data_IF_616023781412
#
_entry.id   IF_616023781412
#
_cell.length_a   1.000
_cell.length_b   1.000
_cell.length_c   1.000
_cell.angle_alpha   90.00
_cell.angle_beta   90.00
_cell.angle_gamma   90.00
#
_symmetry.space_group_name_H-M   'P 1'
#
loop_
_entity.id
_entity.type
_entity.pdbx_description
1 polymer ?
#
# COMPACT_ATOMS: atom_id res chain seq x y z
N UNK A 1 38.65 16.71 10.58
CA UNK A 1 37.77 15.37 9.50
C UNK A 1 38.58 14.13 9.36
N UNK A 2 38.98 13.53 9.44
CA UNK A 2 39.33 12.10 8.70
C UNK A 2 38.70 11.69 7.32
N UNK A 3 39.45 11.24 6.60
CA UNK A 3 38.29 10.59 5.08
C UNK A 3 37.54 9.68 5.94
N UNK A 4 37.13 8.88 6.35
CA UNK A 4 36.47 8.33 7.19
C UNK A 4 34.81 9.00 7.99
N UNK A 5 35.02 10.33 8.55
CA UNK A 5 34.38 10.81 8.98
C UNK A 5 33.49 11.99 7.53
N UNK A 6 34.36 12.12 7.18
CA UNK A 6 33.55 12.60 5.51
C UNK A 6 32.68 11.80 4.76
N UNK A 7 33.25 10.51 4.40
CA UNK A 7 32.55 9.67 4.09
C UNK A 7 31.27 8.73 4.43
N UNK A 8 31.30 8.78 5.94
CA UNK A 8 30.16 8.50 6.55
C UNK A 8 28.81 9.37 7.12
N UNK A 9 29.86 10.59 6.74
CA UNK A 9 28.75 11.96 6.52
C UNK A 9 27.67 12.14 5.06
N UNK A 10 28.80 12.18 4.37
CA UNK A 10 28.60 12.16 2.73
C UNK A 10 27.44 11.04 2.76
N UNK A 11 27.86 9.79 3.11
CA UNK A 11 26.46 8.50 3.16
C UNK A 11 25.49 9.07 3.72
N UNK A 12 25.25 9.63 5.12
CA UNK A 12 24.49 9.65 5.28
C UNK A 12 23.63 11.11 4.95
N UNK A 13 23.96 12.04 4.28
CA UNK A 13 23.62 13.26 4.13
C UNK A 13 22.81 12.57 2.57
N UNK A 14 23.41 11.58 1.81
CA UNK A 14 22.94 11.07 0.67
C UNK A 14 21.31 10.53 1.16
N UNK A 15 21.77 9.46 1.72
CA UNK A 15 20.29 8.78 2.54
C UNK A 15 19.12 9.56 2.93
N UNK A 16 19.53 10.95 3.81
CA UNK A 16 18.91 11.90 3.90
C UNK A 16 17.94 12.60 2.93
N UNK A 17 18.63 13.13 1.87
CA UNK A 17 18.25 13.41 0.40
C UNK A 17 17.38 12.36 -0.55
N UNK A 18 17.79 11.42 -0.77
CA UNK A 18 16.73 10.48 -0.79
C UNK A 18 15.04 10.00 -0.43
N UNK A 19 15.50 10.01 0.85
CA UNK A 19 14.18 9.78 1.99
C UNK A 19 13.64 11.32 1.92
N UNK A 20 13.91 12.33 1.72
CA UNK A 20 13.12 13.83 1.14
C UNK A 20 12.50 13.49 0.00
N UNK A 21 13.02 13.09 -0.94
CA UNK A 21 12.91 12.95 -1.93
C UNK A 21 11.09 11.81 -2.01
N UNK A 22 11.59 11.07 -1.45
CA UNK A 22 10.82 10.09 -1.24
C UNK A 22 8.98 10.13 -0.96
N UNK A 23 9.58 11.54 0.49
CA UNK A 23 8.27 12.34 0.66
C UNK A 23 8.16 13.30 -0.18
N UNK A 24 8.68 13.96 -0.56
CA UNK A 24 7.88 14.97 -1.90
C UNK A 24 7.29 14.36 -2.51
N UNK A 25 7.74 13.19 -3.41
CA UNK A 25 6.93 12.14 -4.06
C UNK A 25 5.85 11.70 -3.59
N UNK A 26 5.65 11.35 -2.27
CA UNK A 26 4.57 10.77 -1.34
C UNK A 26 3.59 11.85 -1.47
N UNK A 27 4.12 13.11 -1.09
CA UNK A 27 2.67 14.02 -0.91
C UNK A 27 2.65 14.60 -2.52
N UNK A 28 3.05 14.56 -3.48
CA UNK A 28 2.29 14.99 -4.54
C UNK A 28 1.35 14.07 -5.00
N UNK A 29 1.69 12.45 -4.64
CA UNK A 29 0.66 11.56 -5.28
C UNK A 29 -0.67 11.89 -4.48
N UNK A 30 -0.32 11.84 -3.09
CA UNK A 30 -1.73 12.03 -2.03
C UNK A 30 -2.54 13.35 -2.48
N UNK A 31 -1.97 14.46 -2.78
CA UNK A 31 -2.62 15.69 -3.04
C UNK A 31 -3.86 15.25 -4.21
N UNK A 32 -2.96 14.34 -5.36
CA UNK A 32 -3.89 13.79 -6.24
C UNK A 32 -5.56 13.00 -6.07
N UNK A 33 -5.36 12.37 -4.98
CA UNK A 33 -5.76 11.32 -5.10
C UNK A 33 -7.51 11.93 -3.89
N UNK A 34 -8.64 11.68 -4.19
CA UNK A 34 -9.72 11.64 -3.64
C UNK A 34 -10.09 10.62 -3.78
N UNK A 35 -10.74 9.90 -2.75
CA UNK A 35 -11.49 8.01 -2.95
C UNK A 35 -11.81 7.88 -1.72
N UNK A 36 -12.92 7.10 -1.56
CA UNK A 36 -13.61 6.57 -0.15
C UNK A 36 -12.36 5.47 0.42
N UNK A 37 -11.95 4.68 -0.04
CA UNK A 37 -11.06 3.71 0.07
C UNK A 37 -9.74 4.27 0.09
N UNK A 38 -9.19 4.98 -0.17
CA UNK A 38 -8.08 5.79 0.55
C UNK A 38 -7.58 6.97 1.46
N UNK A 39 -6.71 7.19 1.65
CA UNK A 39 -6.30 8.05 3.44
C UNK A 39 -6.55 9.59 2.83
N UNK A 40 -7.32 10.64 3.52
CA UNK A 40 -7.25 11.75 2.82
C UNK A 40 -6.20 12.68 2.86
N UNK A 41 -5.15 13.01 2.19
CA UNK A 41 -4.17 14.35 2.75
C UNK A 41 -4.72 15.67 2.76
N UNK A 42 -4.26 16.11 4.23
CA UNK A 42 -4.62 17.28 4.50
C UNK A 42 -3.68 18.82 4.33
N UNK A 43 -2.33 18.46 4.62
CA UNK A 43 -1.75 19.48 4.32
C UNK A 43 -0.02 18.99 4.49
N UNK A 44 0.90 19.79 4.03
CA UNK A 44 2.04 19.20 4.23
C UNK A 44 3.03 20.51 4.28
N UNK A 45 3.69 20.98 5.73
CA UNK A 45 4.68 21.68 5.81
C UNK A 45 6.01 21.62 6.12
N UNK A 46 7.18 22.00 5.72
CA UNK A 46 8.63 22.37 6.31
C UNK A 46 8.50 22.85 7.82
N UNK A 47 9.31 22.46 8.80
CA UNK A 47 10.04 23.10 9.92
C UNK A 47 11.29 23.24 9.70
N UNK A 48 12.15 24.19 10.06
CA UNK A 48 13.87 24.28 10.21
C UNK A 48 14.27 22.92 10.47
N UNK A 49 13.74 21.90 10.89
CA UNK A 49 14.27 20.34 11.54
C UNK A 49 13.88 19.27 10.28
N UNK A 50 12.47 19.33 9.77
CA UNK A 50 11.63 18.53 9.77
C UNK A 50 10.73 18.65 7.77
N UNK A 51 10.49 17.97 7.47
CA UNK A 51 9.45 17.64 6.48
C UNK A 51 8.17 17.17 7.20
N UNK A 52 6.81 17.69 7.40
CA UNK A 52 5.84 17.13 8.10
C UNK A 52 4.58 17.22 7.18
N UNK A 53 3.82 15.81 6.92
CA UNK A 53 2.95 15.82 6.39
C UNK A 53 1.79 15.19 7.11
N UNK A 54 0.31 15.86 7.36
CA UNK A 54 -0.88 15.39 7.85
C UNK A 54 -2.16 15.03 7.33
N UNK A 55 -2.26 13.49 7.51
CA UNK A 55 -3.14 12.81 6.47
C UNK A 55 -3.78 12.39 7.86
N UNK A 56 -5.51 11.75 7.27
CA UNK A 56 -6.05 11.07 7.38
C UNK A 56 -5.80 10.04 8.78
N UNK A 57 -6.26 10.54 10.21
CA UNK A 57 -6.16 9.09 11.19
C UNK A 57 -6.96 8.29 11.48
N UNK A 58 -6.22 6.77 10.69
CA UNK A 58 -7.19 5.56 10.49
C UNK A 58 -6.84 4.54 11.79
N UNK A 59 -8.18 4.71 12.86
CA UNK A 59 -8.04 3.75 14.11
C UNK A 59 -8.15 2.48 14.12
N UNK A 60 -8.66 1.64 12.95
CA UNK A 60 -9.16 0.38 12.85
C UNK A 60 -7.80 -1.08 12.60
N UNK A 61 -6.78 -0.10 12.73
CA UNK A 61 -5.32 -0.91 12.96
C UNK A 61 -5.63 -1.31 11.47
N UNK A 62 -4.19 -2.48 11.25
CA UNK A 62 -4.41 -2.74 9.80
C UNK A 62 -4.73 -4.11 9.75
N UNK A 63 -4.51 -4.28 8.43
CA UNK A 63 -5.28 -6.04 7.67
C UNK A 63 -4.49 -7.35 7.80
N UNK A 64 -3.35 -6.75 8.49
CA UNK A 64 -2.32 -8.01 8.81
C UNK A 64 -2.91 -8.62 10.05
N UNK A 65 -3.02 -7.39 10.88
CA UNK A 65 -3.41 -7.92 12.17
C UNK A 65 -4.69 -8.84 12.19
N UNK A 66 -5.56 -8.04 11.88
CA UNK A 66 -7.14 -8.77 11.36
C UNK A 66 -7.34 -10.40 10.65
N UNK A 67 -6.26 -10.68 9.45
CA UNK A 67 -5.60 -11.89 9.30
C UNK A 67 -4.99 -12.65 10.32
N UNK A 68 -4.35 -12.14 11.22
CA UNK A 68 -3.26 -13.07 12.24
C UNK A 68 -4.66 -13.36 13.04
N UNK A 69 -5.51 -13.28 13.55
CA UNK A 69 -6.76 -13.20 14.36
C UNK A 69 -7.35 -14.05 13.78
N UNK A 70 -7.86 -14.41 12.43
CA UNK A 70 -8.87 -14.91 11.72
C UNK A 70 -8.12 -15.81 11.04
N UNK A 71 -8.12 -17.14 11.48
CA UNK A 71 -6.85 -18.37 10.21
C UNK A 71 -7.00 -17.80 8.59
N UNK A 72 -8.06 -17.58 8.53
CA UNK A 72 -8.74 -17.31 6.81
C UNK A 72 -10.37 -16.23 6.89
N UNK A 73 -10.20 -16.19 5.76
CA UNK A 73 -11.72 -15.57 5.52
C UNK A 73 -12.53 -16.44 4.39
N UNK A 74 -13.70 -16.15 4.67
CA UNK A 74 -14.89 -16.61 3.53
C UNK A 74 -14.66 -16.23 2.57
N UNK A 75 -15.22 -16.79 1.13
CA UNK A 75 -15.29 -16.09 -0.14
C UNK A 75 -15.78 -14.80 -0.27
N UNK A 76 -17.23 -14.94 0.58
CA UNK A 76 -17.75 -13.66 0.37
C UNK A 76 -17.21 -12.60 1.00
N UNK A 77 -16.93 -12.70 2.39
CA UNK A 77 -16.28 -11.82 3.04
C UNK A 77 -14.69 -11.12 2.20
N UNK A 78 -13.73 -12.22 2.02
CA UNK A 78 -13.05 -11.81 0.98
C UNK A 78 -13.47 -11.05 -0.49
N UNK A 79 -14.45 -11.12 -0.55
CA UNK A 79 -14.67 -10.82 -2.02
C UNK A 79 -15.38 -8.98 -1.74
N UNK A 80 -15.60 -8.81 -0.70
CA UNK A 80 -16.21 -7.55 -0.01
C UNK A 80 -14.83 -6.72 0.47
N UNK A 81 -13.45 -7.23 0.63
CA UNK A 81 -12.57 -6.79 1.03
C UNK A 81 -11.81 -6.17 -0.16
N UNK A 82 -11.99 -7.32 -1.13
CA UNK A 82 -11.04 -7.28 -2.49
C UNK A 82 -11.98 -6.25 -3.18
N UNK A 83 -13.07 -6.33 -3.34
CA UNK A 83 -14.21 -5.01 -4.05
C UNK A 83 -13.87 -3.78 -3.46
N UNK A 84 -13.25 -3.68 -2.22
CA UNK A 84 -12.82 -2.07 -2.21
C UNK A 84 -11.51 -2.02 -2.36
N UNK A 85 -10.24 -2.78 -2.08
CA UNK A 85 -9.21 -2.73 -2.53
C UNK A 85 -8.56 -2.49 -4.29
N UNK A 86 -9.80 -3.90 -5.40
CA UNK A 86 -9.73 -2.67 -6.52
C UNK A 86 -10.19 -1.70 -6.54
N UNK A 87 -11.42 -1.09 -6.42
CA UNK A 87 -11.85 0.58 -6.13
C UNK A 87 -10.66 1.15 -6.23
N UNK A 88 -9.86 0.77 -5.20
CA UNK A 88 -8.99 1.98 -4.75
C UNK A 88 -7.69 2.21 -6.06
N UNK A 89 -7.25 0.57 -6.01
CA UNK A 89 -6.12 0.39 -7.30
C UNK A 89 -7.04 0.70 -8.76
N UNK A 90 -8.28 0.54 -8.96
CA UNK A 90 -8.62 1.41 -10.31
C UNK A 90 -8.16 2.74 -10.00
N UNK A 91 -8.91 3.51 -9.26
CA UNK A 91 -8.48 4.80 -9.01
C UNK A 91 -7.22 5.23 -9.28
N UNK A 92 -6.16 4.96 -8.75
CA UNK A 92 -4.67 5.30 -8.51
C UNK A 92 -4.09 5.27 -10.34
N UNK A 93 -4.85 3.90 -10.81
CA UNK A 93 -4.31 3.47 -12.15
C UNK A 93 -5.02 4.32 -13.24
N UNK A 94 -5.95 5.30 -12.54
CA UNK A 94 -6.80 5.68 -13.67
C UNK A 94 -6.08 7.44 -13.67
N UNK A 95 -5.38 8.14 -12.58
CA UNK A 95 -4.64 9.18 -11.91
C UNK A 95 -3.02 8.62 -12.77
N UNK A 96 -2.59 7.41 -13.43
CA UNK A 96 -1.66 7.03 -13.87
C UNK A 96 -0.64 6.88 -12.62
N UNK A 97 -1.10 6.59 -11.14
CA UNK A 97 0.09 5.82 -10.20
C UNK A 97 0.08 4.66 -10.15
N UNK A 98 1.09 3.97 -10.05
CA UNK A 98 1.21 2.12 -9.42
C UNK A 98 1.76 2.61 -8.10
N UNK A 99 1.17 2.25 -6.91
CA UNK A 99 1.24 1.44 -5.92
C UNK A 99 2.68 1.35 -5.80
N UNK A 100 2.59 -0.34 -5.81
CA UNK A 100 4.14 -0.99 -5.74
C UNK A 100 4.60 -1.48 -4.32
N UNK A 101 3.95 -1.05 -3.61
CA UNK A 101 3.89 -1.73 -2.13
C UNK A 101 2.33 -2.37 -1.70
N UNK A 102 1.48 -2.78 -2.43
CA UNK A 102 0.19 -3.65 -1.85
C UNK A 102 0.51 -4.18 -0.76
N UNK A 103 0.12 -4.21 0.02
CA UNK A 103 0.66 -5.52 1.20
C UNK A 103 -0.98 -5.26 2.38
N UNK A 104 -1.05 -6.51 3.47
CA UNK A 104 -2.25 -6.32 4.45
C UNK A 104 -2.13 -5.10 5.43
N UNK A 105 -0.01 -4.88 5.74
CA UNK A 105 -0.19 -3.43 6.87
C UNK A 105 -0.41 -2.55 6.07
N UNK A 106 -0.43 -1.96 4.75
CA UNK A 106 -1.38 -0.76 3.83
C UNK A 106 -1.96 -0.41 4.08
N UNK A 107 -3.12 -1.75 3.82
CA UNK A 107 -4.95 -0.98 4.14
C UNK A 107 -5.25 -1.49 5.61
N UNK A 108 -5.95 -0.49 5.57
CA UNK A 108 -6.48 -0.13 7.50
C UNK A 108 -7.82 -0.36 7.24
N UNK A 109 -8.40 -0.78 8.81
CA UNK A 109 -9.95 -0.76 8.52
C UNK A 109 -10.08 0.99 9.45
N UNK A 110 -11.12 1.22 9.13
CA UNK A 110 -11.53 2.73 9.46
C UNK A 110 -13.51 2.49 10.84
N UNK A 111 -13.78 3.34 11.63
CA UNK A 111 -14.11 3.54 12.36
C UNK A 111 -15.51 2.64 12.00
N UNK A 112 -16.11 2.53 10.29
CA UNK A 112 -16.58 1.81 10.27
C UNK A 112 -17.05 0.05 9.31
N UNK A 113 -15.39 -0.29 9.53
CA UNK A 113 -15.30 -1.17 9.22
C UNK A 113 -14.44 -1.60 7.31
N UNK A 114 -14.56 0.12 6.88
CA UNK A 114 -14.32 -0.08 5.30
C UNK A 114 -12.79 -0.19 5.59
N UNK A 115 -12.18 -0.28 3.83
CA UNK A 115 -10.90 -0.22 3.82
C UNK A 115 -10.05 0.99 3.29
N UNK A 116 -9.03 1.43 3.93
CA UNK A 116 -8.05 2.92 3.51
C UNK A 116 -6.62 2.07 2.92
N UNK A 117 -6.52 2.40 1.83
CA UNK A 117 -4.81 2.56 1.21
C UNK A 117 -4.55 3.45 1.94
N UNK A 118 -3.02 3.25 2.24
CA UNK A 118 -2.06 4.24 3.05
C UNK A 118 -1.09 3.75 2.07
N UNK A 119 0.58 4.96 2.93
CA UNK A 119 1.92 4.49 2.53
C UNK A 119 2.08 4.40 0.97
N UNK A 120 2.11 5.62 0.61
CA UNK A 120 1.85 6.03 -1.00
C UNK A 120 3.61 6.15 -0.71
N UNK A 121 4.50 6.08 -0.06
CA UNK A 121 6.16 6.20 -0.21
C UNK A 121 6.94 6.07 -1.30
N UNK A 122 6.59 4.21 -1.78
CA UNK A 122 7.37 3.88 -2.62
C UNK A 122 5.99 3.87 -3.83
N UNK A 123 4.84 4.74 -4.41
CA UNK A 123 4.33 4.77 -5.52
C UNK A 123 5.29 5.64 -6.70
N UNK A 124 4.87 5.59 -7.72
CA UNK A 124 5.22 6.12 -9.15
C UNK A 124 4.47 6.77 -10.05
N UNK A 125 4.20 7.66 -10.38
CA UNK A 125 3.56 8.06 -11.70
C UNK A 125 4.46 7.99 -12.93
N UNK A 126 3.38 7.09 -13.54
CA UNK A 126 3.93 6.67 -14.87
C UNK A 126 2.87 7.51 -16.38
N UNK A 127 2.95 7.15 -17.10
CA UNK A 127 2.46 8.10 -18.51
C UNK A 127 1.88 6.76 -19.03
N UNK A 128 0.84 6.39 -19.86
CA UNK A 128 0.48 4.83 -20.33
C UNK A 128 1.11 4.39 -21.73
N UNK A 129 1.96 3.44 -21.51
CA UNK A 129 3.19 2.83 -22.09
C UNK A 129 4.53 3.04 -21.91
N UNK A 130 4.39 3.74 -20.69
CA UNK A 130 5.94 3.84 -20.16
C UNK A 130 6.32 2.34 -19.20
N UNK A 131 7.16 2.75 -18.68
CA UNK A 131 7.66 1.25 -17.70
C UNK A 131 8.75 1.93 -17.20
N UNK A 132 9.00 1.64 -15.49
CA UNK A 132 9.77 1.94 -14.71
C UNK A 132 10.65 0.90 -14.03
N UNK A 133 11.78 0.97 -13.50
CA UNK A 133 12.79 -0.43 -13.31
C UNK A 133 13.37 -0.34 -12.01
N UNK A 134 12.59 0.40 -10.66
CA UNK A 134 12.93 0.54 -9.71
C UNK A 134 13.08 -0.74 -9.18
N UNK A 135 13.60 -1.68 -7.89
CA UNK A 135 12.93 -2.38 -7.04
C UNK A 135 12.51 -2.08 -5.81
N UNK A 136 11.73 -2.11 -5.77
CA UNK A 136 10.65 -1.66 -4.59
C UNK A 136 9.47 -2.18 -4.02
N UNK A 137 9.01 -1.77 -2.24
CA UNK A 137 7.61 -2.78 -2.16
C UNK A 137 8.46 -3.73 -1.20
N UNK A 138 7.64 -4.48 -0.74
CA UNK A 138 7.39 -6.31 0.01
C UNK A 138 7.82 -7.63 -0.93
N UNK A 139 8.89 -7.88 -0.79
CA UNK A 139 9.17 -8.68 -1.50
C UNK A 139 8.30 -10.16 -1.51
N UNK A 140 7.13 -10.25 -0.43
CA UNK A 140 6.84 -11.15 -0.73
C UNK A 140 5.26 -11.52 -1.58
N UNK A 141 4.86 -10.10 -1.93
CA UNK A 141 4.26 -9.66 -3.04
C UNK A 141 3.98 -8.80 -4.11
N UNK A 142 5.32 -8.94 -4.27
CA UNK A 142 6.05 -8.30 -5.64
C UNK A 142 5.73 -9.56 -7.13
N UNK A 143 5.21 -8.68 -7.79
CA UNK A 143 5.35 -9.47 -9.32
C UNK A 143 6.93 -9.98 -9.95
N UNK A 144 6.73 -10.64 -10.29
CA UNK A 144 8.11 -11.40 -11.35
C UNK A 144 8.77 -10.41 -11.68
N UNK A 145 7.99 -9.91 -12.38
CA UNK A 145 8.79 -8.63 -13.28
C UNK A 145 9.71 -7.58 -12.61
N UNK A 146 8.72 -7.18 -11.73
CA UNK A 146 9.69 -6.04 -10.89
C UNK A 146 11.12 -6.96 -9.76
N UNK A 147 10.86 -8.35 -9.74
CA UNK A 147 12.42 -9.33 -9.05
C UNK A 147 13.45 -9.64 -10.19
N UNK A 148 12.92 -9.71 -11.33
CA UNK A 148 13.76 -9.52 -12.60
C UNK A 148 14.11 -8.50 -12.93
N UNK A 149 13.57 -7.13 -12.82
CA UNK A 149 14.00 -6.22 -12.64
C UNK A 149 14.09 -5.46 -14.81
N UNK A 150 12.75 -6.73 -15.50
CA UNK A 150 12.51 -6.26 -16.98
C UNK A 150 11.93 -5.42 -17.17
N UNK A 151 11.69 -4.69 -16.17
CA UNK A 151 11.05 -3.29 -16.46
C UNK A 151 9.16 -3.76 -16.16
N UNK A 152 8.14 -2.89 -15.63
CA UNK A 152 7.46 -3.04 -15.47
C UNK A 152 6.35 -1.71 -15.34
N UNK A 153 4.59 -1.75 -15.44
CA UNK A 153 3.76 -0.96 -15.34
C UNK A 153 2.91 -1.25 -14.15
N UNK A 154 1.62 -0.15 -14.22
CA UNK A 154 0.65 -0.56 -13.69
C UNK A 154 0.20 -1.86 -12.99
N UNK A 155 0.72 -2.96 -13.94
CA UNK A 155 -0.42 -4.54 -14.18
C UNK A 155 0.78 -4.65 -12.77
N UNK A 156 1.55 -4.51 -12.11
CA UNK A 156 2.26 -5.21 -10.88
C UNK A 156 1.16 -5.22 -9.65
N UNK A 157 0.34 -4.14 -9.75
CA UNK A 157 -0.48 -3.70 -8.37
C UNK A 157 -1.89 -4.85 -8.42
N UNK A 158 -2.05 -5.34 -9.72
CA UNK A 158 -2.90 -6.56 -9.70
C UNK A 158 -2.38 -7.81 -9.78
N UNK A 159 -1.01 -7.90 -9.71
CA UNK A 159 -0.38 -9.09 -8.76
C UNK A 159 -0.46 -9.45 -7.76
N UNK A 160 -0.31 -8.28 -6.66
CA UNK A 160 -0.30 -7.93 -5.41
C UNK A 160 -1.78 -8.19 -4.78
N UNK A 161 -2.79 -7.35 -5.65
CA UNK A 161 -3.90 -8.01 -5.06
C UNK A 161 -4.13 -9.37 -4.99
N UNK A 162 -3.76 -9.81 -6.19
CA UNK A 162 -4.15 -11.60 -6.49
C UNK A 162 -3.10 -12.50 -5.22
N UNK A 163 -2.66 -12.10 -4.76
CA UNK A 163 -1.45 -12.38 -3.46
C UNK A 163 -1.93 -12.48 -1.85
N UNK A 164 -2.69 -11.03 -1.83
CA UNK A 164 -3.35 -10.37 -0.95
C UNK A 164 -5.13 -11.72 -0.41
N UNK A 165 -5.71 -11.74 -1.90
CA UNK A 165 -6.65 -12.40 -1.97
C UNK A 165 -5.79 -13.88 -1.50
N UNK A 166 -4.80 -15.05 -2.34
CA UNK A 166 -4.72 -16.10 -1.54
C UNK A 166 -4.72 -15.76 -0.16
N UNK A 167 -3.90 -14.33 0.70
CA UNK A 167 -3.48 -14.89 1.71
C UNK A 167 -4.96 -14.77 2.67
N UNK A 168 -6.03 -13.67 2.20
CA UNK A 168 -7.25 -13.91 2.49
C UNK A 168 -7.63 -15.37 2.97
N UNK A 169 -7.72 -16.24 1.93
CA UNK A 169 -8.52 -17.04 1.42
C UNK A 169 -7.78 -18.58 2.49
N UNK A 170 -6.00 -18.25 2.48
CA UNK A 170 -5.74 -19.76 3.12
C UNK A 170 -4.87 -18.95 4.62
N UNK A 171 -4.94 -17.83 4.50
CA UNK A 171 -3.59 -17.56 5.97
C UNK A 171 -2.29 -17.69 5.33
N UNK A 172 -2.44 -17.87 4.21
CA UNK A 172 -0.78 -18.00 3.59
C UNK A 172 -0.14 -17.60 2.76
N UNK A 173 1.43 -17.01 2.95
CA UNK A 173 1.20 -16.13 1.65
C UNK A 173 2.05 -16.98 0.25
N UNK A 174 1.26 -16.55 -0.80
CA UNK A 174 1.52 -17.54 -2.07
C UNK A 174 3.30 -17.32 -2.61
N UNK A 175 3.81 -18.49 -2.75
CA UNK A 175 5.25 -18.76 -3.15
C UNK A 175 6.20 -18.39 -2.21
N UNK A 176 5.88 -18.36 -0.87
CA UNK A 176 6.54 -18.25 0.13
C UNK A 176 8.09 -19.36 0.15
N UNK A 177 8.43 -18.41 0.54
CA UNK A 177 10.23 -19.33 0.43
C UNK A 177 10.87 -18.41 1.27
N UNK A 178 11.61 -18.72 2.27
CA UNK A 178 13.22 -17.48 2.80
C UNK A 178 14.04 -17.35 2.15
N UNK A 179 14.62 -18.03 1.08
CA UNK A 179 15.17 -17.49 -0.17
C UNK A 179 14.78 -16.73 -1.50
N UNK A 180 14.96 -15.50 -1.80
CA UNK A 180 14.18 -14.55 -2.76
C UNK A 180 14.68 -15.43 -4.13
N UNK A 181 15.34 -16.11 -4.29
CA UNK A 181 15.83 -17.09 -5.39
C UNK A 181 14.71 -17.95 -5.88
N UNK A 182 14.60 -18.80 -4.48
CA UNK A 182 14.12 -20.01 -4.19
C UNK A 182 12.15 -19.74 -4.97
N UNK A 183 11.93 -18.39 -4.11
CA UNK A 183 10.53 -17.63 -4.61
C UNK A 183 10.50 -17.71 -6.07
N UNK A 184 11.54 -16.84 -6.17
CA UNK A 184 11.30 -16.60 -8.04
C UNK A 184 11.13 -17.78 -8.90
N UNK A 185 12.14 -19.16 -8.23
CA UNK A 185 11.86 -20.56 -8.91
C UNK A 185 10.84 -21.02 -9.17
N UNK A 186 9.95 -20.75 -7.46
CA UNK A 186 8.42 -21.20 -7.41
C UNK A 186 7.18 -20.46 -8.27
N UNK A 187 7.35 -19.51 -8.18
CA UNK A 187 6.74 -18.37 -9.16
C UNK A 187 7.22 -19.19 -10.67
N UNK A 188 8.06 -18.96 -11.27
CA UNK A 188 8.68 -19.88 -12.30
C UNK A 188 7.88 -20.97 -12.74
N UNK A 189 7.58 -21.62 -11.80
CA UNK A 189 7.44 -23.12 -11.75
C UNK A 189 6.04 -23.55 -11.55
N UNK A 190 5.06 -22.39 -10.92
CA UNK A 190 3.94 -21.93 -11.02
C UNK A 190 4.00 -23.18 -9.65
N UNK A 191 5.00 -23.33 -8.30
CA UNK A 191 4.53 -24.09 -7.06
C UNK A 191 3.71 -23.64 -6.53
N UNK A 192 2.58 -23.28 -6.54
CA UNK A 192 1.39 -22.75 -5.47
C UNK A 192 0.72 -24.20 -5.63
N UNK A 193 -0.28 -23.88 -4.02
CA UNK A 193 -1.27 -25.11 -3.86
C UNK A 193 -1.94 -23.99 -3.31
N UNK A 194 -3.24 -24.21 -4.26
CA UNK A 194 -4.90 -24.12 -3.73
C UNK A 194 -5.62 -24.63 -3.15
N UNK A 195 -6.06 -25.07 -1.95
CA UNK A 195 -6.62 -25.89 -0.70
C UNK A 195 -8.02 -26.46 -1.68
N UNK A 196 -8.81 -27.57 -1.29
CA UNK A 196 -9.74 -28.21 -2.34
C UNK A 196 -10.90 -27.56 -1.71
N UNK A 197 -10.96 -26.58 -0.40
CA UNK A 197 -11.87 -25.68 0.26
C UNK A 197 -12.36 -24.49 -0.52
N UNK A 198 -10.90 -23.97 -1.55
CA UNK A 198 -10.63 -23.08 -2.25
C UNK A 198 -11.79 -23.23 -3.77
N UNK A 199 -12.82 -22.62 -3.77
CA UNK A 199 -13.77 -22.63 -5.36
C UNK A 199 -13.04 -22.57 -6.26
N UNK A 200 -13.36 -22.96 -7.93
CA UNK A 200 -12.73 -23.28 -8.85
C UNK A 200 -12.84 -21.60 -9.36
N UNK A 201 -13.84 -20.49 -9.08
CA UNK A 201 -14.44 -18.87 -9.57
C UNK A 201 -12.74 -18.32 -8.24
N UNK A 202 -12.73 -18.91 -7.19
CA UNK A 202 -11.49 -18.03 -6.72
C UNK A 202 -10.29 -18.39 -6.74
N UNK A 203 -10.14 -20.13 -7.45
CA UNK A 203 -9.11 -20.24 -7.92
C UNK A 203 -8.60 -19.53 -9.08
N UNK A 204 -9.30 -19.32 -10.19
CA UNK A 204 -9.43 -18.74 -11.39
C UNK A 204 -9.13 -17.24 -11.52
N UNK A 205 -9.60 -16.88 -10.47
CA UNK A 205 -9.56 -15.03 -10.31
C UNK A 205 -7.50 -15.53 -10.01
N UNK A 206 -7.17 -15.98 -8.69
CA UNK A 206 -5.88 -15.73 -8.45
C UNK A 206 -5.09 -16.01 -9.03
N UNK A 207 -5.82 -17.06 -9.76
CA UNK A 207 -4.75 -17.85 -11.55
C UNK A 207 -4.60 -16.46 -12.50
N UNK A 208 -5.80 -15.75 -12.85
CA UNK A 208 -5.80 -14.10 -13.43
C UNK A 208 -4.83 -13.30 -13.10
N UNK A 209 -5.04 -13.08 -12.22
CA UNK A 209 -4.32 -11.86 -11.28
C UNK A 209 -2.92 -11.90 -11.22
N UNK A 210 -2.81 -14.00 -10.95
CA UNK A 210 -0.99 -13.89 -10.88
C UNK A 210 -0.59 -14.27 -11.94
N UNK A 211 -0.53 -14.09 -13.16
CA UNK A 211 -0.03 -14.27 -13.93
C UNK A 211 1.37 -13.43 -14.49
N UNK A 212 2.48 -14.18 -15.06
CA UNK A 212 3.60 -13.54 -15.69
C UNK A 212 3.41 -13.10 -16.98
N UNK A 213 2.48 -13.53 -17.69
CA UNK A 213 1.70 -12.70 -18.97
C UNK A 213 0.44 -12.33 -19.18
N UNK A 214 -0.22 -11.63 -20.21
CA UNK A 214 -1.33 -11.67 -20.24
C UNK A 214 -2.38 -11.61 -19.03
N UNK A 215 -2.12 -10.37 -18.08
CA UNK A 215 -2.36 -10.10 -16.32
C UNK A 215 -4.14 -9.85 -16.46
N UNK A 216 -4.90 -10.74 -15.90
CA UNK A 216 -6.21 -10.01 -15.58
C UNK A 216 -5.90 -8.81 -15.32
N UNK A 217 -6.48 -7.55 -15.57
CA UNK A 217 -6.57 -6.00 -15.09
C UNK A 217 -5.12 -5.55 -16.25
N UNK A 218 -4.55 -6.13 -17.00
CA UNK A 218 -3.65 -4.99 -17.84
C UNK A 218 -3.70 -5.14 -19.61
N UNK A 219 -5.17 -5.70 -19.54
CA UNK A 219 -5.49 -5.46 -20.85
C UNK A 219 -6.64 -4.18 -20.89
N UNK A 220 -6.96 -3.70 -21.81
CA UNK A 220 -7.88 -2.02 -22.18
C UNK A 220 -8.93 -1.93 -21.45
N UNK A 221 -9.47 -3.34 -20.93
CA UNK A 221 -10.25 -2.94 -20.29
C UNK A 221 -9.95 -3.14 -18.64
N UNK A 222 -8.96 -3.07 -18.22
CA UNK A 222 -8.48 -2.61 -16.90
C UNK A 222 -8.95 -3.59 -15.63
N UNK A 223 -9.71 -2.73 -14.58
CA UNK A 223 -10.09 -2.96 -13.65
C UNK A 223 -11.25 -3.32 -13.92
N UNK A 224 -12.06 -3.40 -14.77
CA UNK A 224 -13.72 -3.91 -15.48
C UNK A 224 -13.22 -4.84 -15.98
N UNK A 225 -12.28 -5.84 -16.52
CA UNK A 225 -12.04 -7.10 -16.25
C UNK A 225 -12.28 -8.34 -15.26
N UNK A 226 -11.63 -7.43 -14.33
CA UNK A 226 -11.31 -8.11 -12.97
C UNK A 226 -12.89 -8.12 -12.35
N UNK A 227 -13.35 -6.56 -12.51
CA UNK A 227 -15.09 -6.73 -11.69
C UNK A 227 -16.08 -7.91 -12.34
N UNK A 228 -15.87 -7.51 -13.60
CA UNK A 228 -16.72 -8.81 -14.14
C UNK A 228 -16.64 -10.23 -14.04
N UNK A 229 -15.74 -10.36 -13.10
CA UNK A 229 -14.61 -11.68 -13.06
C UNK A 229 -16.14 -12.87 -12.02
N UNK A 230 -16.54 -13.98 -12.14
CA UNK A 230 -18.06 -14.48 -11.97
C UNK A 230 -17.71 -14.54 -10.26
N UNK A 231 -16.60 -14.33 -9.58
CA UNK A 231 -16.09 -14.58 -8.18
C UNK A 231 -16.84 -13.43 -7.82
N UNK A 232 -16.97 -12.35 -8.32
CA UNK A 232 -17.53 -11.24 -7.91
C UNK A 232 -19.35 -11.15 -7.68
N UNK A 233 -19.87 -11.78 -8.59
CA UNK A 233 -21.30 -12.28 -9.19
C UNK A 233 -22.34 -11.43 -7.88
N UNK A 234 -22.24 -11.87 -6.62
CA UNK A 234 -23.04 -10.97 -5.77
C UNK A 234 -22.38 -9.52 -4.86
N UNK A 235 -21.75 -9.06 -6.15
CA UNK A 235 -21.32 -7.39 -5.70
C UNK A 235 -21.87 -6.51 -6.23
N UNK A 236 -22.69 -5.59 -5.71
CA UNK A 236 -22.93 -4.50 -6.73
C UNK A 236 -21.74 -3.14 -6.12
N UNK A 237 -20.81 -3.10 -7.45
CA UNK A 237 -20.28 -2.11 -7.65
C UNK A 237 -20.76 -0.40 -7.27
N UNK A 238 -21.83 -0.32 -7.33
CA UNK A 238 -22.06 1.25 -7.04
C UNK A 238 -22.47 1.63 -5.73
N UNK A 239 -23.27 0.49 -4.86
CA UNK A 239 -23.51 0.14 -3.58
C UNK A 239 -22.26 0.18 -2.61
N UNK A 240 -20.93 -0.73 -3.10
CA UNK A 240 -19.67 -0.39 -2.96
C UNK A 240 -19.32 1.16 -2.73
N UNK A 241 -18.76 1.66 -4.08
CA UNK A 241 -18.16 2.93 -4.35
C UNK A 241 -19.12 3.59 -3.37
N UNK A 242 -20.21 3.68 -2.90
CA UNK A 242 -21.30 4.22 -2.09
C UNK A 242 -21.03 4.18 -0.37
N UNK A 243 -20.34 3.48 -0.13
CA UNK A 243 -20.21 2.60 1.21
C UNK A 243 -21.54 2.38 2.18
N UNK A 244 -22.41 1.40 0.88
CA UNK A 244 -23.54 0.72 1.66
C UNK A 244 -23.87 -0.25 1.69
N UNK A 245 -22.35 -1.28 2.06
CA UNK A 245 -22.25 -2.65 2.13
C UNK A 245 -21.75 -2.29 3.42
N UNK A 246 -22.10 -3.56 4.42
CA UNK A 246 -22.22 -4.07 5.67
C UNK A 246 -21.17 -4.47 5.63
N UNK A 247 -20.02 -4.36 6.46
CA UNK A 247 -18.39 -4.99 6.49
C UNK A 247 -18.49 -6.05 7.74
N UNK A 248 -17.77 -7.45 7.02
CA UNK A 248 -17.55 -8.47 8.03
C UNK A 248 -17.08 -7.92 9.55
N UNK A 249 -15.93 -7.33 9.60
CA UNK A 249 -15.21 -6.62 10.82
C UNK A 249 -15.69 -5.32 10.74
N UNK A 250 -16.00 -5.04 11.82
CA UNK A 250 -16.14 -3.39 12.77
C UNK A 250 -15.57 -3.39 13.74
N UNK A 251 -14.35 -3.11 13.87
CA UNK A 251 -14.13 -2.34 15.07
C UNK A 251 -14.57 -2.29 16.49
N UNK A 252 -14.22 -2.09 17.59
CA UNK A 252 -15.42 -2.16 19.12
C UNK A 252 -14.90 -0.90 19.73
N UNK A 253 -15.67 0.06 19.40
CA UNK A 253 -14.78 1.55 19.60
C UNK A 253 -15.41 1.81 21.05
N UNK A 254 -15.46 0.93 22.31
CA UNK A 254 -16.11 1.37 23.18
C UNK A 254 -15.10 1.65 24.12
N UNK A 255 -14.02 2.45 23.82
CA UNK A 255 -13.04 3.18 24.18
C UNK A 255 -12.57 4.42 23.30
N UNK A 256 -12.67 5.66 23.29
CA UNK A 256 -12.52 6.66 22.58
C UNK A 256 -11.26 6.84 22.14
N UNK A 257 -10.05 6.03 23.29
CA UNK A 257 -8.29 6.05 23.50
C UNK A 257 -7.76 4.93 23.03
N UNK A 258 -8.64 3.78 22.44
CA UNK A 258 -7.85 2.37 22.33
C UNK A 258 -6.60 2.21 21.29
N UNK A 259 -5.68 2.73 21.43
CA UNK A 259 -4.29 1.89 21.02
C UNK A 259 -4.62 0.92 20.92
N UNK A 260 -5.08 -0.17 21.47
CA UNK A 260 -4.92 -1.62 21.17
C UNK A 260 -4.90 -2.66 20.12
N UNK A 261 -4.81 -1.65 19.14
CA UNK A 261 -5.14 -2.60 17.50
C UNK A 261 -3.81 -1.84 17.22
N UNK A 262 -2.67 -0.70 17.68
CA UNK A 262 -1.65 -0.76 17.68
C UNK A 262 -0.40 -1.14 18.17
N UNK A 263 0.40 -2.27 17.35
CA UNK A 263 1.60 -2.53 18.56
C UNK A 263 2.02 -1.68 19.70
N UNK A 264 2.12 -2.11 21.16
CA UNK A 264 2.58 -1.68 21.59
C UNK A 264 3.71 -0.68 21.80
N UNK A 265 4.78 -1.16 21.24
CA UNK A 265 5.85 -0.30 20.64
C UNK A 265 5.71 1.03 20.16
N UNK A 266 4.60 1.18 19.79
CA UNK A 266 4.14 3.02 19.21
C UNK A 266 3.62 3.53 20.24
N UNK A 267 2.78 3.11 21.18
CA UNK A 267 1.74 3.20 21.88
C UNK A 267 2.40 3.53 23.10
N UNK A 268 3.38 2.87 23.64
CA UNK A 268 4.25 3.27 25.02
C UNK A 268 5.78 3.96 25.08
N UNK A 269 5.34 4.46 23.79
CA UNK A 269 7.05 5.07 23.67
C UNK A 269 6.66 7.29 23.89
N UNK A 270 7.74 7.46 25.35
CA UNK A 270 6.97 9.29 25.43
C UNK A 270 7.60 9.73 23.68
N UNK A 271 6.54 10.94 23.20
CA UNK A 271 7.28 11.61 22.06
C UNK A 271 8.38 12.65 22.41
N UNK A 272 9.37 12.05 22.23
CA UNK A 272 11.16 12.43 22.55
C UNK A 272 11.45 12.95 21.34
N UNK A 273 10.40 14.04 20.54
CA UNK A 273 11.14 14.56 19.55
C UNK A 273 10.92 16.39 20.32
N UNK A 274 11.19 16.15 21.46
CA UNK A 274 11.72 18.06 21.63
C UNK A 274 12.75 18.52 21.25
N UNK A 275 13.24 18.98 19.95
CA UNK A 275 13.97 19.83 19.44
C UNK A 275 14.34 20.78 20.35
N UNK A 276 15.60 21.04 21.08
CA UNK A 276 16.00 22.29 21.81
C UNK A 276 16.52 23.08 20.74
N UNK A 277 15.57 24.60 21.17
CA UNK A 277 15.20 26.06 20.32
C UNK A 277 16.70 26.70 21.10
N UNK A 278 17.82 26.62 21.82
CA UNK A 278 18.33 26.64 22.51
C UNK A 278 20.30 27.60 21.56
N UNK A 279 19.82 27.26 20.14
CA UNK A 279 20.99 27.60 19.71
C UNK A 279 21.28 28.10 17.76
N UNK A 280 19.75 29.43 18.12
CA UNK A 280 19.78 30.29 17.08
C UNK A 280 20.66 31.06 16.49
N UNK A 281 21.77 30.46 15.92
CA UNK A 281 22.54 31.35 15.09
C UNK A 281 22.65 31.36 14.12
N UNK A 282 21.83 32.57 13.41
CA UNK A 282 21.55 33.10 11.91
C UNK A 282 22.70 32.77 10.86
N UNK A 283 21.71 31.48 10.12
CA UNK A 283 22.77 31.48 8.94
C UNK A 283 21.48 31.22 8.04
N UNK A 284 21.44 32.03 6.77
CA UNK A 284 20.69 32.16 5.54
C UNK A 284 20.72 30.98 5.03
N UNK A 285 19.10 30.44 5.34
CA UNK A 285 18.62 29.27 4.93
C UNK A 285 18.74 28.74 3.45
N UNK A 286 18.77 27.76 3.41
CA UNK A 286 19.31 27.08 1.99
C UNK A 286 18.31 26.58 1.49
N UNK A 287 17.11 26.06 2.37
CA UNK A 287 16.07 25.14 2.23
C UNK A 287 14.75 25.85 2.06
N UNK A 288 14.25 27.06 1.41
CA UNK A 288 13.68 27.52 1.46
C UNK A 288 12.58 26.64 -0.73
N UNK A 289 12.12 25.75 0.09
CA UNK A 289 11.34 24.71 -1.32
C UNK A 289 10.31 25.49 -0.97
N UNK A 290 9.98 26.24 -2.04
CA UNK A 290 8.21 26.92 -2.18
C UNK A 290 7.16 25.96 -2.34
N UNK A 291 7.04 25.48 -1.43
CA UNK A 291 5.32 24.57 -0.90
C UNK A 291 4.21 25.79 -0.87
N UNK A 292 3.52 26.20 -1.72
CA UNK A 292 2.78 26.74 -1.38
C UNK A 292 1.60 26.27 -0.10
N UNK A 293 1.49 27.31 0.75
CA UNK A 293 1.03 26.88 2.07
C UNK A 293 -0.39 26.80 1.47
N UNK A 294 -1.36 25.77 1.46
CA UNK A 294 -2.59 25.82 1.34
C UNK A 294 -3.58 25.45 2.32
N UNK A 295 -3.48 26.55 3.06
CA UNK A 295 -4.36 26.11 4.17
C UNK A 295 -6.21 26.30 3.82
N UNK A 296 -6.49 25.02 3.54
CA UNK A 296 -8.13 24.67 3.33
C UNK A 296 -8.99 25.57 4.87
N UNK A 297 -9.21 26.35 4.41
CA UNK A 297 -10.81 27.49 4.82
C UNK A 297 -12.05 26.20 5.32
#
# INVERSE_FOLDING_TARGET
MSASEAAHQQGKDCETEDLLLCMKNEINILQKLKHPYIVDFYSAFETPFQLCMTIEFVLGGDFLTILGHETKLSEFDASLYLGEIILAVEHIHKEGIIHRDLKPTNILFDAEGHLRLTDFGDSKQINDGDRTFTICGTSVYMAPEILLEIGYDKSVDWWSVGAIMYQMLTGEIPYFALDCGERQNNIYLHKIVYPDYVSTEAENLMRGLMRTYNRLGSGPDGAEAIKMHPFFEEINWDDMMAKKVLMPFCPDWTVEDDASLFEPIYTGEPSNNYIDNSGLGDKSDPFHVGIEYFFLD
#
